data_IF_207243858127
#
_entry.id   IF_207243858127
#
_cell.length_a   1.000
_cell.length_b   1.000
_cell.length_c   1.000
_cell.angle_alpha   90.00
_cell.angle_beta   90.00
_cell.angle_gamma   90.00
#
_symmetry.space_group_name_H-M   'P 1'
#
loop_
_entity.id
_entity.type
_entity.pdbx_description
1 polymer ?
#
# COMPACT_ATOMS: atom_id res chain seq x y z
N UNK A 1 14.91 -8.71 1.32
CA UNK A 1 14.09 -7.21 1.70
C UNK A 1 14.32 -6.66 3.06
N UNK A 2 14.51 -5.31 2.59
CA UNK A 2 15.21 -5.35 4.09
C UNK A 2 14.19 -4.47 5.03
N UNK A 3 14.35 -4.62 6.01
CA UNK A 3 13.33 -4.14 7.25
C UNK A 3 13.59 -3.03 7.46
N UNK A 4 12.12 -2.11 7.01
CA UNK A 4 11.76 -0.44 6.95
C UNK A 4 11.75 -0.25 8.88
N UNK A 5 11.90 -1.25 9.57
CA UNK A 5 11.52 -0.73 11.23
C UNK A 5 12.95 -0.92 11.77
N UNK A 6 13.88 -0.81 10.86
CA UNK A 6 15.63 -0.89 11.20
C UNK A 6 15.34 0.40 12.62
N UNK A 7 16.29 0.15 14.04
CA UNK A 7 16.15 0.82 14.89
C UNK A 7 15.02 0.95 15.82
N UNK A 8 13.90 0.68 15.31
CA UNK A 8 12.64 1.04 16.17
C UNK A 8 12.95 0.50 17.20
N UNK A 9 13.59 -0.91 17.52
CA UNK A 9 13.15 -1.66 18.94
C UNK A 9 14.49 -0.76 20.35
N UNK A 10 15.05 0.18 19.36
CA UNK A 10 16.42 0.82 20.59
C UNK A 10 15.54 2.62 20.43
N UNK A 11 14.71 2.97 19.72
CA UNK A 11 14.32 4.20 19.96
C UNK A 11 13.31 4.09 21.02
N UNK A 12 13.90 5.26 21.76
CA UNK A 12 12.72 5.83 22.90
C UNK A 12 11.12 6.47 22.51
N UNK A 13 11.80 6.56 21.20
CA UNK A 13 10.12 6.39 21.14
C UNK A 13 9.12 5.27 20.22
N UNK A 14 9.67 4.26 20.12
CA UNK A 14 9.15 3.03 19.39
C UNK A 14 7.89 2.69 19.12
N UNK A 15 6.83 3.22 20.77
CA UNK A 15 5.75 2.71 20.92
C UNK A 15 4.98 4.05 19.82
N UNK A 16 5.44 4.83 19.42
CA UNK A 16 4.57 6.09 18.42
C UNK A 16 5.18 5.70 17.04
N UNK A 17 6.18 4.76 16.81
CA UNK A 17 6.51 4.20 14.92
C UNK A 17 5.54 3.47 14.79
N UNK A 18 4.04 4.42 13.67
CA UNK A 18 3.41 3.47 12.80
C UNK A 18 3.55 3.07 11.85
N UNK A 19 2.92 1.92 11.40
CA UNK A 19 3.03 1.13 10.01
C UNK A 19 1.46 1.03 9.51
N UNK A 20 1.37 1.07 7.93
CA UNK A 20 0.69 1.07 7.10
C UNK A 20 0.99 0.38 5.54
N UNK A 21 0.34 -0.51 5.65
CA UNK A 21 -0.08 -1.42 4.05
C UNK A 21 -0.86 -0.78 3.43
N UNK A 22 -0.81 0.01 2.37
CA UNK A 22 -1.80 0.84 1.47
C UNK A 22 -2.08 0.46 -0.05
N UNK A 23 -3.45 0.34 0.02
CA UNK A 23 -3.95 -0.28 -1.28
C UNK A 23 -4.91 -0.06 -1.65
N UNK A 24 -5.07 0.18 -2.97
CA UNK A 24 -6.13 0.75 -3.40
C UNK A 24 -7.87 0.35 -3.05
N UNK A 25 -8.27 0.82 -2.25
CA UNK A 25 -9.52 0.46 -1.74
C UNK A 25 -10.66 -0.23 -2.27
N UNK A 26 -11.21 0.18 -3.67
CA UNK A 26 -11.99 -0.16 -4.96
C UNK A 26 -11.37 -1.40 -5.89
N UNK A 27 -10.31 -2.21 -5.19
CA UNK A 27 -9.79 -3.54 -5.47
C UNK A 27 -10.27 -4.25 -4.65
N UNK A 28 -10.52 -5.53 -6.05
CA UNK A 28 -10.93 -6.94 -5.50
C UNK A 28 -10.29 -7.85 -4.83
N UNK A 29 -10.92 -7.96 -3.57
CA UNK A 29 -10.06 -8.81 -2.74
C UNK A 29 -11.10 -10.58 -2.41
N UNK A 30 -10.29 -11.51 -3.13
CA UNK A 30 -11.33 -12.65 -3.17
C UNK A 30 -12.15 -13.19 -1.96
N UNK A 31 -10.98 -13.21 -1.02
CA UNK A 31 -11.16 -13.37 0.85
C UNK A 31 -12.67 -12.53 1.14
N UNK A 32 -12.85 -11.59 0.28
CA UNK A 32 -14.09 -10.44 0.49
C UNK A 32 -15.47 -10.81 -0.36
N UNK A 33 -14.85 -10.51 -1.72
CA UNK A 33 -15.81 -10.11 -2.61
C UNK A 33 -16.52 -11.75 -3.32
N UNK A 34 -15.71 -12.69 -2.93
CA UNK A 34 -16.63 -13.96 -3.22
C UNK A 34 -16.99 -14.57 -2.05
N UNK A 35 -17.15 -14.25 -0.79
CA UNK A 35 -17.17 -14.90 0.24
C UNK A 35 -19.14 -14.00 0.79
N UNK A 36 -20.01 -14.38 0.48
CA UNK A 36 -21.53 -13.72 1.08
C UNK A 36 -21.29 -13.36 1.99
N UNK A 37 -21.64 -11.75 2.23
CA UNK A 37 -21.58 -10.51 3.60
C UNK A 37 -21.82 -11.37 4.51
N UNK A 38 -23.04 -12.73 4.94
CA UNK A 38 -22.96 -12.59 6.07
C UNK A 38 -22.15 -14.05 6.70
N UNK A 39 -20.83 -14.05 5.43
CA UNK A 39 -19.45 -15.02 6.36
C UNK A 39 -18.74 -14.10 5.46
N UNK A 40 -18.31 -13.09 5.53
CA UNK A 40 -17.04 -12.58 5.89
C UNK A 40 -17.41 -11.63 7.65
N UNK A 41 -15.72 -12.47 7.91
CA UNK A 41 -15.51 -12.30 8.95
C UNK A 41 -14.89 -10.58 9.06
N UNK A 42 -15.15 -10.19 10.33
CA UNK A 42 -14.68 -8.86 10.67
C UNK A 42 -13.33 -8.66 10.69
N UNK A 43 -12.92 -9.46 10.89
CA UNK A 43 -11.28 -10.00 11.08
C UNK A 43 -10.00 -10.10 9.42
N UNK A 44 -11.46 -10.52 8.77
CA UNK A 44 -11.15 -10.30 7.58
C UNK A 44 -11.27 -9.39 6.87
N UNK A 45 -12.56 -8.34 6.91
CA UNK A 45 -12.77 -6.96 6.70
C UNK A 45 -11.57 -5.72 7.43
N UNK A 46 -11.09 -6.22 8.64
CA UNK A 46 -9.96 -5.60 8.85
C UNK A 46 -8.49 -5.34 8.30
N UNK A 47 -8.54 -6.66 7.95
CA UNK A 47 -6.68 -6.94 6.88
C UNK A 47 -7.48 -6.48 5.51
N UNK A 48 -8.19 -5.56 5.19
CA UNK A 48 -8.94 -5.22 3.65
C UNK A 48 -7.71 -3.37 3.52
N UNK A 49 -6.45 -3.24 3.36
CA UNK A 49 -6.13 -2.34 3.47
C UNK A 49 -6.13 -1.16 4.83
N UNK A 50 -5.14 -0.69 4.91
CA UNK A 50 -5.00 0.33 5.94
C UNK A 50 -5.32 1.70 5.24
N UNK A 51 -6.31 2.12 6.25
CA UNK A 51 -6.73 3.92 6.03
C UNK A 51 -5.56 4.44 6.72
N UNK A 52 -5.08 5.48 5.54
CA UNK A 52 -4.70 6.42 6.23
C UNK A 52 -5.24 7.72 6.95
N UNK A 53 -5.09 8.30 8.26
CA UNK A 53 -6.04 9.12 8.57
C UNK A 53 -5.59 10.68 8.57
N UNK A 54 -3.93 10.64 7.96
CA UNK A 54 -3.70 12.09 7.63
C UNK A 54 -2.85 11.91 6.22
N UNK A 55 -2.43 13.08 5.99
CA UNK A 55 -1.60 13.64 4.68
C UNK A 55 -0.21 13.47 4.87
N UNK A 56 0.95 12.66 4.13
CA UNK A 56 2.18 12.82 3.70
C UNK A 56 2.57 14.28 3.25
N UNK A 57 3.25 15.15 4.18
CA UNK A 57 3.31 16.38 4.23
C UNK A 57 5.03 16.83 3.39
N UNK A 58 4.97 16.67 1.97
CA UNK A 58 6.41 17.00 1.53
C UNK A 58 6.60 18.73 1.06
N UNK A 59 7.98 18.73 0.50
CA UNK A 59 8.62 19.49 -0.24
C UNK A 59 8.06 19.12 -2.07
N UNK A 60 7.74 20.29 -2.36
CA UNK A 60 7.41 20.21 -3.58
C UNK A 60 8.34 19.21 -4.83
N UNK A 61 9.66 19.39 -4.62
CA UNK A 61 10.83 18.86 -5.08
C UNK A 61 10.99 16.98 -4.33
N UNK A 62 10.75 17.21 -3.22
CA UNK A 62 10.55 15.47 -2.39
C UNK A 62 9.35 14.67 -3.05
N UNK A 63 8.21 15.53 -2.96
CA UNK A 63 7.08 14.62 -4.48
C UNK A 63 7.21 14.89 -5.48
N UNK A 64 7.70 15.31 -6.36
CA UNK A 64 8.32 15.14 -7.59
C UNK A 64 9.17 14.12 -8.04
N UNK A 65 10.51 13.72 -6.80
CA UNK A 65 10.96 12.96 -6.75
C UNK A 65 9.97 11.46 -6.49
N UNK A 66 9.79 11.63 -5.79
CA UNK A 66 8.47 10.21 -5.21
C UNK A 66 7.59 10.07 -6.57
N UNK A 67 6.68 10.92 -6.67
CA UNK A 67 6.51 10.89 -7.87
C UNK A 67 6.70 10.12 -8.94
N UNK A 68 7.85 10.19 -9.83
CA UNK A 68 8.99 9.50 -11.06
C UNK A 68 9.22 8.38 -9.81
N UNK A 69 9.41 8.13 -8.66
CA UNK A 69 10.44 6.41 -9.02
C UNK A 69 9.19 5.54 -9.06
N UNK A 70 7.82 6.31 -8.41
CA UNK A 70 6.53 5.41 -8.14
C UNK A 70 6.36 5.14 -9.69
N UNK A 71 5.99 6.17 -10.40
CA UNK A 71 5.52 6.26 -11.87
C UNK A 71 6.34 5.09 -12.15
N UNK A 72 7.54 5.07 -12.15
CA UNK A 72 8.47 3.85 -12.95
C UNK A 72 8.38 2.74 -12.82
N UNK A 73 8.14 2.54 -11.37
CA UNK A 73 8.21 1.25 -10.64
C UNK A 73 6.81 0.63 -11.37
N UNK A 74 5.82 1.24 -10.98
CA UNK A 74 4.41 0.32 -10.41
C UNK A 74 4.38 0.22 -12.69
N UNK A 75 5.14 1.05 -13.42
CA UNK A 75 4.92 0.99 -15.07
C UNK A 75 6.04 -0.45 -15.22
N UNK A 76 6.87 -0.13 -14.38
CA UNK A 76 7.39 -1.90 -14.54
C UNK A 76 6.80 -3.13 -14.28
N UNK A 77 5.68 -2.83 -12.81
CA UNK A 77 5.33 -3.99 -12.07
C UNK A 77 3.82 -4.59 -13.56
N UNK A 78 3.27 -3.03 -13.98
CA UNK A 78 2.00 -3.30 -14.82
C UNK A 78 2.75 -4.17 -16.14
N UNK A 79 4.09 -3.61 -16.39
CA UNK A 79 4.61 -4.26 -17.85
C UNK A 79 4.83 -5.60 -17.51
N UNK A 80 4.86 -6.19 -16.66
CA UNK A 80 5.01 -7.69 -16.04
C UNK A 80 3.41 -8.52 -15.32
N UNK A 81 2.08 -7.86 -15.47
CA UNK A 81 0.89 -7.83 -15.59
C UNK A 81 0.95 -8.03 -13.80
N UNK A 82 1.75 -7.60 -12.89
CA UNK A 82 1.80 -7.72 -11.79
C UNK A 82 0.44 -6.52 -10.99
N UNK A 83 0.02 -7.19 -10.00
CA UNK A 83 -1.04 -6.18 -9.71
C UNK A 83 -0.75 -6.50 -7.51
N UNK A 84 -1.89 -6.20 -6.99
CA UNK A 84 -1.99 -6.41 -5.12
C UNK A 84 -0.82 -6.14 -4.62
N UNK A 85 0.28 -5.30 -5.53
CA UNK A 85 1.40 -4.47 -4.57
C UNK A 85 0.89 -3.28 -3.67
N UNK A 86 1.51 -3.13 -2.56
CA UNK A 86 1.07 -2.33 -1.26
C UNK A 86 2.13 -1.07 -1.52
N UNK A 87 1.60 0.06 -0.92
CA UNK A 87 2.14 0.89 -0.53
C UNK A 87 2.93 0.28 1.12
N UNK A 88 3.81 0.27 1.66
CA UNK A 88 4.23 0.27 2.84
C UNK A 88 5.02 1.02 3.46
N UNK A 89 3.89 1.97 4.38
CA UNK A 89 4.21 3.47 5.34
C UNK A 89 4.86 2.91 6.72
N UNK A 90 5.97 3.54 6.84
CA UNK A 90 6.15 3.99 8.32
C UNK A 90 6.15 5.33 8.86
N UNK A 91 5.53 6.03 9.62
CA UNK A 91 6.05 7.09 10.06
C UNK A 91 6.41 7.03 11.37
N UNK A 92 7.07 7.79 11.92
CA UNK A 92 7.60 8.33 13.11
C UNK A 92 7.48 9.29 13.13
N UNK A 93 8.07 10.13 14.88
CA UNK A 93 8.13 11.14 15.30
C UNK A 93 9.47 12.37 14.61
N UNK A 94 9.71 13.10 14.59
CA UNK A 94 10.67 14.07 13.59
C UNK A 94 11.68 13.90 14.62
N UNK A 95 11.38 13.80 15.97
CA UNK A 95 12.20 13.87 17.20
C UNK A 95 13.34 12.56 16.97
N UNK A 96 12.80 11.51 16.45
CA UNK A 96 13.20 10.13 16.61
C UNK A 96 14.59 10.37 15.18
N UNK A 97 15.58 9.92 16.27
CA UNK A 97 17.11 9.69 15.75
C UNK A 97 17.25 7.96 15.84
N UNK A 98 16.61 6.97 14.99
CA UNK A 98 17.64 5.33 15.30
C UNK A 98 18.97 5.44 15.11
N UNK A 99 19.57 4.94 15.97
CA UNK A 99 21.04 4.55 15.47
C UNK A 99 21.30 3.57 14.52
N UNK A 100 20.37 2.79 14.27
CA UNK A 100 20.44 1.93 13.25
C UNK A 100 19.70 2.55 11.72
N UNK A 101 20.31 2.66 10.97
CA UNK A 101 19.54 3.44 9.45
C UNK A 101 20.12 2.35 8.80
N UNK A 102 19.04 1.89 7.71
CA UNK A 102 18.90 1.05 6.24
C UNK A 102 19.78 1.64 5.23
N UNK A 103 19.83 0.98 4.09
CA UNK A 103 20.02 1.77 3.09
C UNK A 103 19.87 3.58 2.90
N UNK A 104 21.37 3.76 2.20
CA UNK A 104 21.23 5.39 2.03
C UNK A 104 20.48 6.34 1.36
N UNK A 105 18.92 6.29 1.51
CA UNK A 105 17.90 6.72 0.44
C UNK A 105 17.34 7.55 1.32
N UNK A 106 16.88 9.05 0.95
CA UNK A 106 16.11 9.35 1.77
C UNK A 106 14.81 9.01 2.61
N UNK A 107 14.52 7.72 1.58
CA UNK A 107 13.02 7.23 2.06
C UNK A 107 13.39 6.12 2.89
N UNK A 108 14.65 5.98 3.40
CA UNK A 108 14.83 4.55 4.14
C UNK A 108 15.93 5.01 5.07
N UNK A 109 16.42 6.17 4.90
CA UNK A 109 16.66 7.14 6.87
C UNK A 109 15.76 7.59 7.00
N UNK A 110 14.61 8.41 6.47
CA UNK A 110 13.12 8.73 6.99
C UNK A 110 12.91 10.41 6.54
N UNK A 111 12.42 10.39 5.35
CA UNK A 111 12.01 11.93 4.90
C UNK A 111 11.23 12.53 6.11
N UNK A 112 11.51 13.88 6.57
CA UNK A 112 10.95 14.54 7.46
C UNK A 112 9.95 15.04 6.91
N UNK A 113 8.47 15.39 7.54
CA UNK A 113 7.77 15.95 7.02
C UNK A 113 8.27 17.88 7.08
N UNK A 114 7.09 18.52 6.12
CA UNK A 114 7.24 20.11 6.39
C UNK A 114 7.04 20.35 7.35
N UNK A 115 5.69 20.03 8.03
CA UNK A 115 5.73 20.43 9.65
C UNK A 115 6.29 20.41 10.52
N UNK A 116 7.70 19.28 10.11
CA UNK A 116 8.18 19.03 11.51
C UNK A 116 7.68 17.74 12.52
N UNK A 117 6.39 17.23 11.98
CA UNK A 117 6.00 16.30 13.11
C UNK A 117 6.62 14.85 12.94
N UNK A 118 6.62 14.89 11.94
CA UNK A 118 7.07 13.31 11.42
C UNK A 118 8.19 12.86 10.60
N UNK A 119 8.38 11.89 10.30
CA UNK A 119 9.43 11.27 9.25
C UNK A 119 8.63 10.21 8.80
N UNK A 120 9.01 9.96 7.54
CA UNK A 120 8.49 8.78 6.69
C UNK A 120 9.65 7.86 6.28
N UNK A 121 9.13 6.40 6.04
CA UNK A 121 9.62 5.66 5.42
C UNK A 121 9.10 4.96 4.33
N UNK A 122 9.24 4.71 3.00
CA UNK A 122 8.41 3.88 2.39
C UNK A 122 8.68 3.18 1.57
N UNK A 123 8.37 2.21 0.89
CA UNK A 123 8.26 0.93 -0.05
C UNK A 123 7.50 0.33 -0.55
N UNK A 124 7.46 -0.13 -1.79
CA UNK A 124 6.29 -0.75 -3.02
C UNK A 124 6.74 -2.26 -2.09
N UNK A 125 5.61 -2.95 -1.99
CA UNK A 125 5.81 -4.78 -1.04
C UNK A 125 4.65 -5.43 -2.01
N UNK A 126 4.64 -6.63 -1.64
CA UNK A 126 3.85 -7.64 -2.60
C UNK A 126 3.72 -7.94 -3.78
N UNK A 127 4.58 -7.52 -4.96
CA UNK A 127 4.60 -7.14 -5.89
C UNK A 127 5.07 -8.92 -6.75
N UNK A 128 4.86 -9.61 -6.27
CA UNK A 128 4.92 -11.15 -6.93
C UNK A 128 3.85 -11.84 -7.38
N UNK A 129 2.62 -10.86 -7.00
CA UNK A 129 0.83 -11.70 -7.66
C UNK A 129 1.05 -11.18 -9.20
N UNK A 130 1.20 -11.75 -10.19
CA UNK A 130 0.54 -11.30 -11.51
C UNK A 130 -0.93 -12.09 -11.46
N UNK A 131 -1.71 -11.05 -12.88
CA UNK A 131 -2.65 -11.47 -13.02
C UNK A 131 -3.75 -12.63 -13.43
N UNK A 132 -2.72 -13.34 -13.28
CA UNK A 132 -3.23 -15.17 -14.39
C UNK A 132 -3.08 -16.11 -12.60
N UNK A 133 -2.29 -15.65 -12.03
CA UNK A 133 -2.58 -16.01 -10.41
C UNK A 133 -3.53 -16.02 -9.65
N UNK A 134 -3.93 -14.55 -9.43
CA UNK A 134 -5.32 -14.21 -8.89
C UNK A 134 -6.19 -14.81 -9.68
N UNK A 135 -6.45 -14.51 -11.28
CA UNK A 135 -7.52 -15.16 -11.67
C UNK A 135 -8.14 -16.97 -11.56
N UNK A 136 -6.73 -17.48 -11.44
CA UNK A 136 -6.97 -19.03 -10.72
C UNK A 136 -7.61 -19.09 -9.70
N UNK A 137 -6.98 -18.10 -8.59
CA UNK A 137 -7.35 -17.83 -7.11
C UNK A 137 -8.83 -17.85 -7.23
N UNK A 138 -9.32 -16.47 -7.61
CA UNK A 138 -10.18 -16.42 -7.75
C UNK A 138 -11.52 -17.03 -9.18
N UNK A 139 -11.06 -17.82 -9.76
CA UNK A 139 -12.08 -19.16 -10.39
C UNK A 139 -12.02 -20.13 -9.43
N UNK A 140 -11.04 -20.48 -8.32
CA UNK A 140 -11.04 -21.34 -7.22
C UNK A 140 -11.99 -20.94 -6.52
N UNK A 141 -12.08 -19.50 -5.88
CA UNK A 141 -13.29 -19.24 -4.78
C UNK A 141 -14.62 -19.04 -5.52
N UNK A 142 -14.69 -18.90 -6.69
CA UNK A 142 -16.24 -19.16 -7.13
C UNK A 142 -16.58 -20.41 -7.58
N UNK A 143 -15.48 -21.18 -8.28
CA UNK A 143 -15.62 -22.77 -7.68
C UNK A 143 -16.51 -23.30 -5.93
N UNK A 144 -16.07 -22.90 -5.32
CA UNK A 144 -16.55 -23.38 -4.24
C UNK A 144 -17.42 -22.48 -3.66
N UNK A 145 -17.68 -21.30 -4.26
CA UNK A 145 -18.95 -20.81 -3.59
C UNK A 145 -19.93 -20.39 -4.78
N UNK A 146 -19.92 -21.33 -5.88
CA UNK A 146 -21.04 -21.98 -6.74
C UNK A 146 -22.20 -22.69 -6.13
N UNK A 147 -21.56 -23.77 -5.33
CA UNK A 147 -21.87 -24.34 -4.40
C UNK A 147 -23.73 -23.38 -3.49
N UNK A 148 -23.15 -22.14 -2.97
CA UNK A 148 -23.50 -21.37 -2.41
C UNK A 148 -24.07 -20.18 -2.85
N UNK A 149 -25.15 -19.86 -3.45
CA UNK A 149 -26.01 -18.92 -3.83
C UNK A 149 -25.40 -18.04 -4.78
N UNK A 150 -26.14 -17.77 -6.11
CA UNK A 150 -26.12 -16.49 -6.75
C UNK A 150 -26.98 -15.60 -6.53
N UNK A 151 -26.27 -14.28 -7.07
CA UNK A 151 -26.88 -13.14 -7.60
C UNK A 151 -25.67 -12.13 -6.49
N UNK A 152 -24.77 -11.33 -7.48
CA UNK A 152 -24.25 -10.19 -7.15
C UNK A 152 -23.80 -9.66 -8.61
N UNK A 153 -24.26 -8.28 -8.96
CA UNK A 153 -23.90 -7.91 -10.81
C UNK A 153 -22.81 -7.87 -10.99
N UNK A 154 -22.27 -7.57 -11.98
CA UNK A 154 -20.64 -7.65 -12.80
C UNK A 154 -19.60 -7.06 -11.69
N UNK A 155 -19.45 -7.70 -10.99
CA UNK A 155 -18.36 -7.06 -9.87
C UNK A 155 -17.17 -7.26 -10.96
N UNK A 156 -16.16 -5.93 -11.08
CA UNK A 156 -15.12 -6.36 -11.74
C UNK A 156 -14.06 -7.12 -11.32
N UNK A 157 -14.27 -8.28 -11.92
CA UNK A 157 -13.68 -9.55 -11.29
C UNK A 157 -11.74 -9.80 -11.92
N UNK A 158 -11.80 -8.67 -12.83
CA UNK A 158 -10.72 -8.20 -13.67
C UNK A 158 -10.29 -7.06 -13.59
N UNK A 159 -9.73 -6.38 -12.65
CA UNK A 159 -8.72 -4.99 -12.78
C UNK A 159 -7.59 -5.68 -13.31
N UNK A 160 -7.07 -5.02 -14.53
CA UNK A 160 -5.92 -5.27 -15.40
C UNK A 160 -4.90 -4.31 -14.13
N UNK A 161 -3.41 -4.38 -14.94
CA UNK A 161 -2.36 -4.38 -14.43
C UNK A 161 -2.33 -2.62 -14.40
N UNK A 162 -3.09 -1.99 -16.05
CA UNK A 162 -2.74 -0.82 -15.88
C UNK A 162 -3.96 -0.13 -15.15
N UNK A 163 -5.41 -0.58 -15.07
CA UNK A 163 -6.81 0.13 -14.14
C UNK A 163 -5.77 -0.46 -12.31
N UNK A 164 -4.92 -1.11 -12.02
CA UNK A 164 -4.50 -1.36 -10.63
C UNK A 164 -3.55 -0.29 -10.53
N UNK A 165 -2.61 -0.23 -11.09
CA UNK A 165 -1.41 1.26 -11.49
C UNK A 165 -2.58 2.53 -11.48
N UNK A 166 -3.17 2.67 -12.18
CA UNK A 166 -4.35 3.79 -12.37
C UNK A 166 -5.06 4.58 -10.69
N UNK A 167 -5.42 3.08 -9.98
CA UNK A 167 -5.73 3.59 -8.84
C UNK A 167 -4.84 3.62 -7.84
N UNK A 168 -4.10 3.17 -7.90
CA UNK A 168 -2.45 3.15 -7.23
C UNK A 168 -2.06 3.90 -7.16
N UNK A 169 -1.91 4.97 -8.21
CA UNK A 169 -1.57 6.46 -8.57
C UNK A 169 -2.12 7.43 -8.02
N UNK A 170 -3.42 7.10 -7.91
CA UNK A 170 -4.61 8.12 -7.56
C UNK A 170 -4.64 7.87 -5.50
N UNK A 171 -4.31 6.84 -5.12
CA UNK A 171 -4.39 6.89 -3.76
C UNK A 171 -2.95 7.35 -3.43
N UNK A 172 -1.59 7.53 -4.07
CA UNK A 172 -0.36 7.93 -3.63
C UNK A 172 -1.30 9.64 -3.62
N UNK A 173 -1.33 10.40 -4.76
CA UNK A 173 -2.11 11.67 -5.20
C UNK A 173 -2.93 12.19 -3.95
N UNK A 174 -4.20 11.17 -3.53
CA UNK A 174 -4.51 11.22 -2.55
C UNK A 174 -4.45 11.53 -0.95
N UNK A 175 -2.86 10.98 -1.05
CA UNK A 175 -2.25 10.82 0.40
C UNK A 175 -1.18 11.96 0.63
N UNK A 176 -0.94 12.44 -0.49
CA UNK A 176 0.06 13.33 -0.27
C UNK A 176 -0.29 14.83 0.01
N UNK A 177 0.17 15.68 1.03
CA UNK A 177 0.02 17.07 0.72
C UNK A 177 1.42 17.85 0.63
N UNK A 178 1.34 18.67 -0.94
CA UNK A 178 2.31 19.00 -1.24
C UNK A 178 2.83 20.89 -1.00
N UNK A 179 4.18 21.29 -0.31
CA UNK A 179 3.94 22.32 0.15
C UNK A 179 5.16 23.42 -0.73
N UNK A 180 4.61 24.38 -1.52
CA UNK A 180 5.42 25.48 -2.29
C UNK A 180 6.25 26.24 -1.00
N UNK A 181 7.90 26.10 -1.01
CA UNK A 181 8.38 27.17 -0.08
C UNK A 181 8.34 28.61 -0.24
#
# INVERSE_FOLDING_TARGET
>A
MENMLCGKEKDPAAEKWETYDLKPIDYFFPERDLVPDPLVSQETLSRLADEFPDKIRLTQSDYDDMKRMIEADTAFLASANAVDYSLFLVRFPASSNPDVIGKKSKWRIGLASTDGKWKYRAVLLDFFWAKHKLHAQAMTGVIQTFNVIGRQGPMTITTTADEYREKFLALMDSIMEVYEP
#
